data_IF_357303976025
#
_entry.id   IF_357303976025
#
_cell.length_a   1.000
_cell.length_b   1.000
_cell.length_c   1.000
_cell.angle_alpha   90.00
_cell.angle_beta   90.00
_cell.angle_gamma   90.00
#
_symmetry.space_group_name_H-M   'P 1'
#
loop_
_entity.id
_entity.type
_entity.pdbx_description
1 polymer ?
#
# COMPACT_ATOMS: atom_id res chain seq x y z
N UNK A 1 -8.30 -10.31 -29.03
CA UNK A 1 -7.24 -10.85 -28.32
C UNK A 1 -7.73 -11.84 -27.24
N UNK A 2 -7.19 -12.96 -27.64
CA UNK A 2 -7.78 -14.24 -26.17
C UNK A 2 -6.81 -14.06 -25.45
N UNK A 3 -7.38 -13.55 -23.81
CA UNK A 3 -7.00 -13.54 -22.88
C UNK A 3 -6.27 -14.46 -22.10
N UNK A 4 -4.81 -14.48 -21.84
CA UNK A 4 -4.19 -15.38 -21.42
C UNK A 4 -4.92 -15.83 -19.72
N UNK A 5 -5.16 -17.06 -19.44
CA UNK A 5 -5.07 -17.13 -17.93
C UNK A 5 -4.01 -16.31 -16.98
N UNK A 6 -2.54 -16.76 -17.77
CA UNK A 6 -1.62 -16.03 -16.92
C UNK A 6 -0.42 -15.88 -17.56
N UNK A 7 0.54 -14.83 -16.68
CA UNK A 7 1.66 -14.38 -17.43
C UNK A 7 2.85 -14.96 -16.07
N UNK A 8 3.77 -15.30 -16.85
CA UNK A 8 5.31 -15.95 -16.20
C UNK A 8 6.26 -14.96 -16.38
N UNK A 9 6.84 -15.00 -15.35
CA UNK A 9 7.98 -13.63 -15.53
C UNK A 9 9.08 -14.54 -14.28
N UNK A 10 10.41 -14.86 -14.94
CA UNK A 10 11.48 -15.79 -14.58
C UNK A 10 11.50 -15.06 -12.99
N UNK A 11 11.71 -13.47 -12.21
CA UNK A 11 12.23 -12.82 -10.85
C UNK A 11 10.42 -13.03 -10.42
N UNK A 12 9.45 -12.49 -10.65
CA UNK A 12 8.10 -12.78 -10.50
C UNK A 12 7.13 -14.12 -10.13
N UNK A 13 7.49 -14.94 -10.90
CA UNK A 13 6.47 -16.27 -10.90
C UNK A 13 5.43 -15.84 -11.53
N UNK A 14 4.10 -15.97 -11.40
CA UNK A 14 2.96 -16.07 -12.01
C UNK A 14 2.08 -15.22 -11.90
N UNK A 15 1.71 -14.56 -12.49
CA UNK A 15 0.37 -13.33 -12.70
C UNK A 15 -0.72 -14.37 -13.10
N UNK A 16 -2.00 -14.50 -12.79
CA UNK A 16 -3.37 -14.70 -12.04
C UNK A 16 -4.30 -13.87 -12.94
N UNK A 17 -5.01 -14.25 -13.87
CA UNK A 17 -5.88 -13.42 -14.56
C UNK A 17 -6.99 -13.40 -13.30
N UNK A 18 -7.61 -12.32 -13.21
CA UNK A 18 -8.71 -12.14 -11.97
C UNK A 18 -10.01 -11.44 -12.69
N UNK A 19 -10.89 -12.21 -13.29
CA UNK A 19 -12.21 -11.83 -14.25
C UNK A 19 -13.01 -10.76 -13.45
N UNK A 20 -13.08 -11.01 -12.27
CA UNK A 20 -13.92 -9.90 -11.50
C UNK A 20 -13.19 -8.36 -11.19
N UNK A 21 -11.59 -8.16 -11.70
CA UNK A 21 -10.96 -7.05 -11.60
C UNK A 21 -10.54 -6.68 -13.23
N UNK A 22 -10.63 -7.60 -13.71
CA UNK A 22 -10.20 -7.36 -15.05
C UNK A 22 -8.67 -6.92 -15.02
N UNK A 23 -8.09 -7.71 -14.18
CA UNK A 23 -6.25 -7.74 -14.44
C UNK A 23 -5.56 -8.86 -14.33
N UNK A 24 -3.96 -8.66 -14.39
CA UNK A 24 -2.84 -10.16 -13.58
C UNK A 24 -2.35 -9.36 -12.27
N UNK A 25 -3.02 -10.76 -11.33
CA UNK A 25 -2.61 -10.19 -9.84
C UNK A 25 -1.30 -11.08 -9.78
N UNK A 26 -0.21 -10.19 -8.93
CA UNK A 26 1.02 -11.52 -8.98
C UNK A 26 1.99 -11.20 -7.30
N UNK A 27 2.75 -11.22 -7.10
CA UNK A 27 3.65 -10.80 -6.04
C UNK A 27 5.03 -10.56 -6.42
N UNK A 28 5.02 -9.42 -6.04
CA UNK A 28 6.43 -9.20 -6.72
C UNK A 28 7.59 -8.49 -5.05
N UNK A 29 9.11 -8.53 -5.17
CA UNK A 29 9.75 -8.14 -4.10
C UNK A 29 9.92 -6.65 -3.74
N UNK A 30 9.08 -6.32 -2.49
CA UNK A 30 9.63 -4.74 -2.25
C UNK A 30 10.17 -4.84 -0.55
N UNK A 31 11.92 -4.66 -0.76
CA UNK A 31 12.77 -4.47 -0.30
C UNK A 31 12.63 -6.16 0.55
N UNK A 32 12.74 -6.61 2.09
CA UNK A 32 12.74 -7.61 2.44
C UNK A 32 11.20 -8.22 2.17
N UNK A 33 10.27 -8.04 1.81
CA UNK A 33 8.89 -8.53 1.64
C UNK A 33 8.16 -8.39 0.72
N UNK A 34 7.06 -9.26 0.08
CA UNK A 34 6.22 -9.15 -1.23
C UNK A 34 5.10 -8.36 -1.13
N UNK A 35 4.71 -7.68 -2.27
CA UNK A 35 3.40 -7.21 -1.84
C UNK A 35 3.20 -7.68 -3.42
N UNK A 36 1.30 -7.39 -3.36
CA UNK A 36 0.70 -7.71 -4.81
C UNK A 36 1.04 -6.84 -5.53
N UNK A 37 1.14 -7.04 -6.77
CA UNK A 37 1.19 -6.24 -8.21
C UNK A 37 -0.18 -6.53 -9.12
N UNK A 38 -0.77 -5.45 -9.16
CA UNK A 38 -2.00 -5.29 -10.05
C UNK A 38 -1.80 -4.68 -11.40
N UNK A 39 -2.19 -5.77 -12.35
CA UNK A 39 -2.07 -5.59 -14.01
C UNK A 39 -3.21 -5.22 -14.75
N UNK A 40 -4.04 -4.16 -14.57
CA UNK A 40 -5.27 -3.88 -15.20
C UNK A 40 -5.03 -4.18 -16.68
N UNK A 41 -6.14 -4.60 -17.41
CA UNK A 41 -6.33 -4.62 -18.63
C UNK A 41 -6.31 -4.23 -19.79
N UNK A 42 -6.45 -2.63 -19.41
CA UNK A 42 -6.17 -1.35 -20.19
C UNK A 42 -4.53 -1.19 -20.33
N UNK A 43 -3.60 -1.83 -18.78
CA UNK A 43 -2.53 -1.30 -19.36
C UNK A 43 -2.30 -3.12 -19.96
N UNK A 44 -2.42 -4.15 -20.23
CA UNK A 44 -2.20 -5.49 -21.34
C UNK A 44 -3.01 -4.95 -22.61
N UNK A 45 -3.39 -4.27 -22.79
CA UNK A 45 -3.95 -4.49 -23.91
C UNK A 45 -3.14 -3.11 -24.79
N UNK A 46 -2.79 -2.18 -24.13
CA UNK A 46 -2.20 -1.01 -24.49
C UNK A 46 -0.45 -1.07 -24.61
N UNK A 47 0.31 -2.14 -24.22
CA UNK A 47 1.66 -2.06 -23.40
C UNK A 47 1.62 -3.74 -24.12
N UNK A 48 3.16 -4.10 -24.48
CA UNK A 48 2.95 -5.67 -24.41
C UNK A 48 3.80 -6.20 -23.17
N UNK A 49 3.66 -7.54 -23.02
CA UNK A 49 3.85 -8.11 -21.45
C UNK A 49 5.06 -7.62 -21.43
N UNK A 50 6.50 -7.48 -22.50
CA UNK A 50 7.40 -7.41 -21.80
C UNK A 50 7.75 -5.94 -21.72
N UNK A 51 7.13 -5.14 -21.76
CA UNK A 51 7.13 -3.63 -21.63
C UNK A 51 6.91 -3.68 -19.64
N UNK A 52 5.61 -4.47 -19.66
CA UNK A 52 4.78 -4.33 -18.24
C UNK A 52 5.93 -4.88 -17.41
N UNK A 53 6.64 -6.16 -17.82
CA UNK A 53 7.93 -6.66 -17.36
C UNK A 53 8.78 -5.37 -16.62
N UNK A 54 9.46 -4.89 -17.80
CA UNK A 54 10.70 -3.81 -17.69
C UNK A 54 10.03 -2.85 -16.53
N UNK A 55 8.67 -2.30 -16.38
CA UNK A 55 8.13 -1.25 -15.66
C UNK A 55 8.58 -1.65 -14.28
N UNK A 56 7.76 -2.96 -14.10
CA UNK A 56 8.22 -3.67 -12.47
C UNK A 56 9.06 -3.89 -12.28
N UNK A 57 10.52 -4.88 -13.36
CA UNK A 57 11.85 -4.57 -12.95
C UNK A 57 12.64 -2.93 -12.48
N UNK A 58 12.36 -2.15 -13.11
CA UNK A 58 13.36 -1.07 -12.78
C UNK A 58 12.29 -0.61 -11.02
N UNK A 59 11.39 -0.59 -11.09
CA UNK A 59 10.68 -0.48 -9.76
C UNK A 59 11.23 -0.99 -8.72
N UNK A 60 11.30 -2.41 -9.13
CA UNK A 60 11.85 -3.27 -7.88
C UNK A 60 13.62 -3.38 -7.82
N UNK A 61 14.11 -2.28 -8.75
CA UNK A 61 15.39 -2.09 -8.67
C UNK A 61 15.47 -1.44 -8.27
N UNK A 62 14.74 0.02 -7.73
CA UNK A 62 14.86 1.56 -7.22
C UNK A 62 14.07 1.17 -5.88
N UNK A 63 14.11 0.38 -5.40
CA UNK A 63 12.58 0.21 -4.15
C UNK A 63 13.00 0.89 -2.78
N UNK A 64 14.37 1.18 -2.39
CA UNK A 64 15.06 2.08 -1.59
C UNK A 64 14.59 3.54 -2.39
N UNK A 65 14.41 3.85 -3.47
CA UNK A 65 14.30 5.40 -3.85
C UNK A 65 13.12 5.65 -3.27
N UNK A 66 12.12 4.66 -4.03
CA UNK A 66 10.50 4.77 -3.89
C UNK A 66 9.97 4.80 -2.95
N UNK A 67 10.57 4.03 -1.74
CA UNK A 67 10.57 4.28 0.28
C UNK A 67 10.56 5.35 0.51
N UNK A 68 11.73 5.67 0.01
CA UNK A 68 12.01 7.43 0.50
C UNK A 68 10.53 8.33 0.00
N UNK A 69 10.57 8.36 -1.40
CA UNK A 69 9.94 9.14 -1.51
C UNK A 69 8.33 8.91 -0.97
N UNK A 70 7.97 7.68 -0.98
CA UNK A 70 6.42 7.24 -0.78
C UNK A 70 6.50 7.54 1.27
N UNK A 71 7.38 7.70 2.00
CA UNK A 71 7.30 8.02 3.61
C UNK A 71 7.30 9.27 3.06
N UNK A 72 7.57 10.03 2.63
CA UNK A 72 7.80 11.58 2.69
C UNK A 72 6.16 12.01 1.98
N UNK A 73 5.78 11.11 0.71
CA UNK A 73 4.31 12.12 0.22
C UNK A 73 3.22 11.52 0.96
N UNK A 74 3.21 10.33 1.93
CA UNK A 74 2.57 9.32 3.11
C UNK A 74 2.35 11.03 4.20
N UNK A 75 3.30 11.16 4.57
CA UNK A 75 3.89 12.30 5.33
C UNK A 75 3.10 13.83 5.04
N UNK A 76 3.52 13.79 3.90
CA UNK A 76 2.15 15.43 3.33
C UNK A 76 1.18 14.97 3.10
N UNK A 77 0.83 14.43 2.78
CA UNK A 77 -0.90 13.62 2.27
C UNK A 77 -1.74 13.45 3.59
N UNK A 78 -0.93 12.34 4.19
CA UNK A 78 -2.18 11.97 5.41
C UNK A 78 -1.38 12.03 6.73
N UNK A 79 -0.19 13.02 7.23
CA UNK A 79 -0.16 12.49 8.77
C UNK A 79 -0.66 13.41 9.22
N UNK A 80 -1.05 14.48 8.92
CA UNK A 80 -2.01 15.68 9.45
C UNK A 80 -3.84 15.33 9.67
N UNK A 81 -4.12 14.83 8.76
CA UNK A 81 -5.25 14.01 8.93
C UNK A 81 -5.43 12.70 9.71
N UNK A 82 -4.60 11.94 10.00
CA UNK A 82 -4.20 10.86 10.72
C UNK A 82 -4.37 11.34 11.79
N UNK A 83 -3.74 12.05 12.41
CA UNK A 83 -3.95 12.61 13.74
C UNK A 83 -5.36 13.00 14.42
N UNK A 84 -5.64 13.31 13.60
CA UNK A 84 -7.12 14.08 13.91
C UNK A 84 -8.05 13.06 13.48
N UNK A 85 -7.81 11.96 13.15
CA UNK A 85 -8.68 11.05 13.07
C UNK A 85 -7.96 9.35 13.94
N UNK A 86 -6.99 9.70 14.34
CA UNK A 86 -6.92 8.41 15.09
C UNK A 86 -7.37 8.70 16.63
N UNK A 87 -8.02 8.08 17.06
CA UNK A 87 -8.89 8.10 17.91
C UNK A 87 -9.19 6.58 18.62
N UNK A 88 -8.14 5.76 19.22
CA UNK A 88 -8.27 4.20 19.63
C UNK A 88 -9.47 3.79 20.35
N UNK A 89 -9.83 4.77 21.39
CA UNK A 89 -10.48 4.88 22.18
C UNK A 89 -11.94 4.90 21.44
N UNK A 90 -12.38 5.58 20.71
CA UNK A 90 -13.99 6.13 20.62
C UNK A 90 -14.40 4.48 20.69
N UNK A 91 -14.46 3.87 20.81
CA UNK A 91 -15.50 2.16 20.65
C UNK A 91 -15.06 1.46 21.81
N UNK A 92 -13.94 2.22 22.76
CA UNK A 92 -13.52 1.40 23.77
C UNK A 92 -13.41 2.00 25.46
N UNK A 93 -14.11 1.31 26.36
CA UNK A 93 -13.53 1.63 27.69
C UNK A 93 -12.08 1.75 27.95
N UNK A 94 -12.06 2.02 29.22
CA UNK A 94 -10.31 2.26 29.82
C UNK A 94 -10.30 0.85 29.64
N UNK A 95 -11.16 -0.52 30.75
CA UNK A 95 -11.13 -1.22 30.46
C UNK A 95 -10.47 -2.32 29.90
N UNK A 96 -10.41 -1.93 28.41
CA UNK A 96 -10.37 -2.78 26.97
C UNK A 96 -8.93 -2.36 26.52
N UNK A 97 -8.56 -1.38 27.25
CA UNK A 97 -6.79 -0.99 26.52
C UNK A 97 -6.03 -2.32 26.85
N UNK A 98 -5.96 -2.95 27.26
CA UNK A 98 -5.47 -4.83 27.21
C UNK A 98 -5.36 -5.30 26.05
N UNK A 99 -6.52 -4.89 26.11
CA UNK A 99 -6.99 -5.73 24.34
C UNK A 99 -6.65 -5.03 23.24
N UNK A 100 -7.11 -3.62 23.29
CA UNK A 100 -6.69 -2.95 22.45
C UNK A 100 -5.35 -2.65 22.00
N UNK A 101 -4.86 -2.92 23.09
CA UNK A 101 -2.74 -2.74 22.66
C UNK A 101 -2.37 -4.13 22.69
N UNK A 102 -3.05 -5.21 22.59
CA UNK A 102 -2.56 -6.96 22.29
C UNK A 102 -3.10 -6.79 20.50
N UNK A 103 -3.73 -6.44 20.02
CA UNK A 103 -4.42 -6.47 19.00
C UNK A 103 -3.82 -5.57 18.05
N UNK A 104 -3.49 -4.07 18.03
CA UNK A 104 -2.25 -3.44 17.59
C UNK A 104 -0.83 -3.71 17.81
N UNK A 105 -0.56 -4.60 19.19
CA UNK A 105 0.98 -4.83 18.88
C UNK A 105 0.98 -5.84 17.57
N UNK A 106 0.11 -6.39 17.22
CA UNK A 106 0.47 -7.54 16.20
C UNK A 106 0.72 -6.82 14.74
N UNK A 107 0.54 -5.53 14.72
CA UNK A 107 1.06 -4.97 13.94
C UNK A 107 2.07 -3.81 13.41
N UNK A 108 2.08 -3.16 15.22
CA UNK A 108 3.35 -2.60 15.03
C UNK A 108 4.36 -2.71 16.19
N UNK A 109 4.10 -3.89 16.66
CA UNK A 109 4.79 -4.09 18.13
C UNK A 109 4.63 -3.87 19.19
N UNK A 110 5.15 -4.23 20.58
CA UNK A 110 4.23 -3.79 21.58
C UNK A 110 4.37 -2.59 22.34
N UNK A 111 5.71 -2.35 22.45
CA UNK A 111 6.11 -0.79 22.73
C UNK A 111 5.69 0.08 22.39
N UNK A 112 5.52 0.36 20.96
CA UNK A 112 4.45 0.99 19.97
C UNK A 112 2.96 0.99 20.27
N UNK A 113 2.67 -0.03 20.68
CA UNK A 113 1.46 -0.36 20.66
C UNK A 113 0.89 0.40 22.11
N UNK A 114 1.28 0.18 22.81
CA UNK A 114 1.29 0.65 24.30
C UNK A 114 1.27 2.01 24.34
N UNK A 115 2.44 2.95 23.88
CA UNK A 115 2.62 4.64 23.54
C UNK A 115 1.38 4.67 22.83
N UNK A 116 0.77 4.67 21.45
CA UNK A 116 0.06 5.43 20.75
C UNK A 116 -1.66 5.13 21.35
N UNK A 117 -1.81 3.67 22.12
CA UNK A 117 -3.31 3.88 22.83
C UNK A 117 -3.30 4.51 24.12
N UNK A 118 -1.97 4.51 24.72
CA UNK A 118 -1.98 4.98 26.13
C UNK A 118 -2.29 6.93 25.75
N UNK A 119 -1.14 7.07 25.06
CA UNK A 119 -1.42 8.21 25.02
C UNK A 119 -2.79 9.04 23.74
N UNK A 120 -3.50 8.24 22.90
CA UNK A 120 -4.59 8.34 22.30
C UNK A 120 -4.32 9.63 21.13
N UNK A 121 -2.77 9.02 20.95
CA UNK A 121 -2.49 10.00 19.43
C UNK A 121 -1.65 9.48 18.91
N UNK A 122 -1.39 9.90 17.42
CA UNK A 122 -0.48 8.87 16.76
C UNK A 122 1.27 9.59 16.58
N UNK A 123 1.97 8.70 16.90
CA UNK A 123 3.01 9.93 16.21
C UNK A 123 3.78 9.25 15.11
N UNK A 124 4.40 10.14 14.40
CA UNK A 124 5.38 9.93 13.36
C UNK A 124 5.89 8.22 13.25
N UNK A 125 6.25 7.81 13.95
CA UNK A 125 6.93 6.23 13.98
C UNK A 125 5.37 5.24 14.02
N UNK A 126 4.71 5.97 14.64
CA UNK A 126 3.58 4.98 15.03
C UNK A 126 2.44 4.77 13.37
N UNK A 127 2.54 6.31 13.02
CA UNK A 127 1.85 6.50 11.76
C UNK A 127 2.65 5.43 10.15
N UNK A 128 4.07 5.33 10.44
CA UNK A 128 4.66 4.54 9.53
C UNK A 128 4.79 3.33 9.13
N UNK A 129 4.58 2.65 10.82
CA UNK A 129 4.38 1.38 11.47
C UNK A 129 2.59 0.94 10.73
N UNK A 130 2.09 1.73 11.00
CA UNK A 130 0.62 1.35 10.64
C UNK A 130 0.43 1.65 9.28
N UNK A 131 1.14 2.29 8.16
CA UNK A 131 0.76 2.68 7.06
C UNK A 131 1.87 1.37 6.10
N UNK A 132 1.09 0.40 6.01
CA UNK A 132 1.59 -0.76 5.35
C UNK A 132 1.53 -0.47 3.74
N UNK A 133 2.34 -0.18 2.89
CA UNK A 133 2.06 -0.79 1.18
C UNK A 133 1.90 -2.14 0.93
N UNK A 134 0.33 -2.16 0.71
CA UNK A 134 -0.03 -3.44 0.51
C UNK A 134 0.10 -4.36 -0.81
N UNK A 135 -0.45 -3.16 -2.40
CA UNK A 135 0.15 -3.61 -3.47
C UNK A 135 0.42 -2.32 -4.33
N UNK A 136 0.90 -2.45 -5.52
CA UNK A 136 0.69 -1.31 -6.19
C UNK A 136 -0.09 -1.82 -7.93
N UNK A 137 -0.24 -0.86 -8.35
CA UNK A 137 -1.49 -1.24 -9.42
C UNK A 137 -0.63 -0.47 -10.69
N UNK A 138 -0.98 -0.53 -11.76
CA UNK A 138 -0.52 -0.17 -13.44
C UNK A 138 -1.65 -0.40 -14.38
N UNK A 139 -1.66 1.12 -14.80
CA UNK A 139 -3.27 1.62 -15.37
C UNK A 139 -2.36 2.27 -16.56
N UNK A 140 -3.15 2.42 -17.75
CA UNK A 140 -3.13 2.83 -19.35
C UNK A 140 -2.33 3.51 -19.41
N UNK A 141 -2.11 4.70 -18.73
CA UNK A 141 -1.13 5.97 -18.50
C UNK A 141 0.36 6.08 -17.80
N UNK A 142 0.82 4.82 -17.53
CA UNK A 142 2.26 5.05 -16.68
C UNK A 142 2.08 5.47 -15.75
N UNK A 143 0.74 5.61 -14.98
CA UNK A 143 0.60 5.63 -13.62
C UNK A 143 0.94 4.78 -13.03
N UNK A 144 1.20 4.69 -11.76
CA UNK A 144 2.20 3.80 -10.81
C UNK A 144 0.66 4.37 -9.27
N UNK A 145 0.22 3.42 -8.78
CA UNK A 145 -0.51 3.42 -7.54
C UNK A 145 0.06 2.44 -6.65
N UNK A 146 0.39 3.26 -5.45
CA UNK A 146 0.88 2.49 -4.78
C UNK A 146 -0.45 2.74 -3.42
N UNK A 147 -0.57 1.34 -2.82
CA UNK A 147 -2.27 0.91 -2.25
C UNK A 147 -1.39 0.69 -0.51
N UNK A 148 -2.07 1.61 0.41
CA UNK A 148 -1.77 1.38 1.67
C UNK A 148 -3.25 0.64 2.14
N UNK A 149 -2.61 -0.06 3.08
CA UNK A 149 -3.67 -0.59 3.95
C UNK A 149 -2.54 -0.18 5.67
N UNK A 150 -3.77 0.18 6.78
CA UNK A 150 -3.79 0.55 8.04
C UNK A 150 -4.24 0.08 9.16
N UNK A 151 -4.90 -1.54 8.43
CA UNK A 151 -5.89 -2.30 8.87
C UNK A 151 -7.16 -1.79 9.83
N UNK A 152 -7.58 -0.49 9.34
CA UNK A 152 -9.04 0.04 9.81
C UNK A 152 -8.02 1.32 11.22
N UNK A 153 -6.99 1.31 11.31
CA UNK A 153 -6.58 1.81 12.67
C UNK A 153 -6.44 3.35 12.51
N UNK A 154 -6.63 3.81 11.50
CA UNK A 154 -6.79 5.21 11.22
C UNK A 154 -7.56 5.95 10.22
N UNK A 155 -7.58 5.23 9.56
CA UNK A 155 -8.89 5.44 8.11
C UNK A 155 -10.03 4.38 7.80
N UNK A 156 -10.19 3.83 9.05
CA UNK A 156 -10.78 2.62 8.91
C UNK A 156 -12.67 2.89 7.64
N UNK A 157 -12.72 2.33 6.43
CA UNK A 157 -13.46 2.62 5.73
C UNK A 157 -13.21 2.79 4.39
N UNK A 158 -11.61 3.83 4.59
CA UNK A 158 -11.03 4.37 3.49
C UNK A 158 -10.16 3.35 2.66
N UNK A 159 -10.12 3.80 1.25
CA UNK A 159 -8.97 2.96 0.34
C UNK A 159 -7.64 4.59 0.30
N UNK A 160 -6.39 4.17 0.53
CA UNK A 160 -5.35 4.78 0.63
C UNK A 160 -4.51 4.36 0.08
N UNK A 161 -4.18 5.61 -1.37
CA UNK A 161 -3.54 5.78 -2.35
C UNK A 161 -3.02 7.29 -2.55
N UNK A 162 -1.27 6.36 -2.74
CA UNK A 162 -0.63 7.35 -3.84
C UNK A 162 -0.20 7.60 -5.06
N UNK A 163 -0.63 8.13 -5.87
CA UNK A 163 -0.69 7.65 -7.27
C UNK A 163 0.46 8.46 -7.73
N UNK A 164 1.28 7.94 -8.43
CA UNK A 164 2.59 8.52 -9.11
C UNK A 164 2.57 8.13 -10.57
N UNK A 165 3.90 9.02 -11.31
CA UNK A 165 4.70 8.59 -12.74
C UNK A 165 5.79 7.63 -12.52
N UNK A 166 5.72 6.91 -13.42
CA UNK A 166 6.88 6.43 -13.93
C UNK A 166 7.94 7.28 -13.80
N UNK A 167 7.92 8.22 -14.57
CA UNK A 167 8.77 9.64 -14.86
C UNK A 167 9.06 11.03 -13.98
N UNK A 168 7.68 10.94 -13.26
CA UNK A 168 7.82 12.38 -12.32
C UNK A 168 7.52 12.06 -11.00
N UNK A 169 7.75 10.65 -10.62
CA UNK A 169 7.73 10.61 -8.69
C UNK A 169 6.24 10.36 -8.46
N UNK A 170 5.91 10.78 -7.18
CA UNK A 170 4.88 10.91 -6.76
C UNK A 170 3.79 11.82 -6.72
N UNK A 171 2.52 11.80 -7.13
CA UNK A 171 1.84 13.19 -7.76
C UNK A 171 0.67 13.87 -7.08
N UNK A 172 0.00 12.64 -6.60
CA UNK A 172 -0.99 12.87 -5.58
C UNK A 172 -1.28 11.90 -4.16
N UNK A 173 -2.12 12.33 -3.42
CA UNK A 173 -2.68 11.09 -2.28
C UNK A 173 -4.03 11.14 -2.23
N UNK A 174 -4.63 10.30 -2.02
CA UNK A 174 -6.17 10.40 -2.21
C UNK A 174 -6.39 9.26 -0.84
N UNK A 175 -8.09 9.69 -0.49
CA UNK A 175 -8.58 8.71 0.40
C UNK A 175 -9.92 8.69 0.27
N UNK A 176 -10.39 7.38 -0.39
CA UNK A 176 -11.67 7.38 -0.82
C UNK A 176 -12.62 6.32 -0.10
N UNK A 177 -13.80 6.73 0.47
CA UNK A 177 -14.39 5.67 0.98
C UNK A 177 -15.97 5.83 0.64
#
# INVERSE_FOLDING_TARGET
MTIPKSLKHPRFGIFKWESDWEAYTGNIPWGRRKITAIIYRDAFDHSDVEHIWQILEDIVSHVESWDIAIHKALKEHFYTKAQNWFAPHDDYDETDFGSLITDMAEYVGKETAERLVLSGKIDEDGFYRLMKLDSISLSEQGLLDFHFDDNGWIFDGHSITLTASIEQDILDGSLAG
#
